data_IF_072022363015
#
_entry.id   IF_072022363015
#
_cell.length_a   1.000
_cell.length_b   1.000
_cell.length_c   1.000
_cell.angle_alpha   90.00
_cell.angle_beta   90.00
_cell.angle_gamma   90.00
#
_symmetry.space_group_name_H-M   'P 1'
#
loop_
_entity.id
_entity.type
_entity.pdbx_description
1 polymer ?
#
# COMPACT_ATOMS: atom_id res chain seq x y z
N UNK A 1 -28.44 -10.81 5.23
CA UNK A 1 -27.11 -9.88 4.61
C UNK A 1 -26.41 -10.81 3.81
N UNK A 2 -27.34 -10.20 2.63
CA UNK A 2 -26.07 -11.16 1.52
C UNK A 2 -25.00 -10.29 1.10
N UNK A 3 -23.71 -11.09 1.30
CA UNK A 3 -22.39 -10.76 0.83
C UNK A 3 -22.41 -11.17 -0.24
N UNK A 4 -22.68 -10.18 -1.41
CA UNK A 4 -22.48 -10.87 -2.25
C UNK A 4 -22.10 -9.64 -3.52
N UNK A 5 -20.43 -10.02 -2.59
CA UNK A 5 -19.23 -8.89 -3.57
C UNK A 5 -18.72 -10.00 -4.77
N UNK A 6 -19.23 -10.04 -5.85
CA UNK A 6 -18.66 -10.41 -7.54
C UNK A 6 -17.61 -9.01 -7.52
N UNK A 7 -16.23 -9.70 -7.50
CA UNK A 7 -14.87 -9.83 -8.24
C UNK A 7 -14.70 -8.41 -8.44
N UNK A 8 -15.20 -7.03 -8.36
CA UNK A 8 -14.82 -6.00 -8.70
C UNK A 8 -14.64 -5.20 -6.74
N UNK A 9 -13.50 -5.18 -6.42
CA UNK A 9 -13.64 -4.13 -4.99
C UNK A 9 -13.76 -2.70 -5.79
N UNK A 10 -14.76 -1.68 -4.96
CA UNK A 10 -15.08 -0.43 -5.39
C UNK A 10 -13.49 0.53 -4.93
N UNK A 11 -12.79 1.10 -5.24
CA UNK A 11 -12.09 2.20 -5.49
C UNK A 11 -12.70 2.55 -3.98
N UNK A 12 -11.74 2.96 -2.91
CA UNK A 12 -12.10 3.95 -1.84
C UNK A 12 -11.27 4.62 -1.29
N UNK A 13 -11.30 5.55 -0.24
CA UNK A 13 -10.39 6.89 0.44
C UNK A 13 -10.57 5.52 1.54
N UNK A 14 -9.54 6.37 2.53
CA UNK A 14 -8.61 5.66 3.87
C UNK A 14 -9.65 5.12 4.91
N UNK A 15 -11.12 6.06 4.89
CA UNK A 15 -11.82 5.95 5.66
C UNK A 15 -13.03 4.68 5.08
N UNK A 16 -12.85 4.33 4.07
CA UNK A 16 -13.98 3.81 3.06
C UNK A 16 -15.09 4.09 1.98
N UNK A 17 -14.84 5.28 2.20
CA UNK A 17 -16.13 6.01 1.04
C UNK A 17 -15.76 5.60 -0.37
N UNK A 18 -16.31 5.34 -1.34
CA UNK A 18 -16.26 5.22 -2.45
C UNK A 18 -15.88 6.39 -3.15
N UNK A 19 -15.07 6.57 -3.77
CA UNK A 19 -14.24 7.08 -5.17
C UNK A 19 -14.93 6.96 -6.40
N UNK A 20 -15.90 8.43 -6.88
CA UNK A 20 -16.94 8.13 -7.80
C UNK A 20 -16.22 8.76 -8.94
N UNK A 21 -15.28 10.07 -9.03
CA UNK A 21 -14.49 10.33 -9.86
C UNK A 21 -12.84 10.26 -8.99
N UNK A 22 -11.74 10.10 -9.86
CA UNK A 22 -10.25 9.93 -9.90
C UNK A 22 -9.68 10.19 -10.79
N UNK A 23 -10.00 11.06 -11.63
CA UNK A 23 -9.52 11.42 -12.95
C UNK A 23 -9.68 13.28 -12.49
N UNK A 24 -10.38 13.29 -12.10
CA UNK A 24 -10.62 15.21 -11.90
C UNK A 24 -10.62 15.61 -10.44
N UNK A 25 -10.39 17.13 -10.37
CA UNK A 25 -10.60 17.32 -8.75
C UNK A 25 -11.45 18.30 -8.92
N UNK A 26 -12.36 18.93 -7.60
CA UNK A 26 -13.35 19.55 -7.42
C UNK A 26 -13.10 21.40 -7.33
N UNK A 27 -13.31 21.61 -8.27
CA UNK A 27 -12.90 22.89 -8.92
C UNK A 27 -14.95 24.20 -8.66
N UNK A 28 -14.20 25.54 -9.14
CA UNK A 28 -15.19 26.34 -8.93
C UNK A 28 -15.55 26.64 -10.49
N UNK A 29 -16.37 25.79 -10.98
CA UNK A 29 -17.08 25.93 -12.81
C UNK A 29 -15.67 25.01 -13.18
N UNK A 30 -15.78 23.95 -14.36
CA UNK A 30 -14.84 23.41 -15.19
C UNK A 30 -13.46 23.86 -15.54
N UNK A 31 -13.19 25.45 -15.06
CA UNK A 31 -11.57 25.40 -15.57
C UNK A 31 -11.93 26.93 -14.42
N UNK A 32 -12.15 26.45 -12.86
CA UNK A 32 -12.24 27.57 -11.67
C UNK A 32 -11.11 26.65 -10.89
N UNK A 33 -11.02 27.58 -9.79
CA UNK A 33 -9.63 27.63 -9.07
C UNK A 33 -10.05 26.17 -8.09
N UNK A 34 -9.51 25.33 -7.46
CA UNK A 34 -9.41 24.03 -6.66
C UNK A 34 -10.38 24.37 -5.17
N UNK A 35 -11.08 23.65 -4.84
CA UNK A 35 -11.41 24.30 -3.29
C UNK A 35 -10.80 23.22 -2.05
N UNK A 36 -10.67 23.57 -1.30
CA UNK A 36 -9.99 23.33 0.11
C UNK A 36 -11.13 21.82 0.54
N UNK A 37 -12.49 21.57 0.15
CA UNK A 37 -13.29 20.94 0.49
C UNK A 37 -13.37 19.18 -0.21
N UNK A 38 -11.60 19.54 -0.97
CA UNK A 38 -11.23 17.95 -1.51
C UNK A 38 -10.79 16.91 -0.75
N UNK A 39 -11.61 16.24 0.03
CA UNK A 39 -11.06 16.12 1.24
C UNK A 39 -10.15 14.21 0.54
N UNK A 40 -11.09 13.77 -0.30
CA UNK A 40 -10.14 12.91 -1.52
C UNK A 40 -9.11 13.24 -1.93
N UNK A 41 -8.84 14.50 -2.68
CA UNK A 41 -7.51 14.88 -3.41
C UNK A 41 -6.16 14.93 -2.47
N UNK A 42 -6.90 15.96 -0.85
CA UNK A 42 -6.08 16.12 -0.17
C UNK A 42 -5.26 14.85 0.47
N UNK A 43 -6.43 14.03 0.82
CA UNK A 43 -5.69 12.86 1.68
C UNK A 43 -4.69 11.55 0.16
N UNK A 44 -5.10 11.58 -0.73
CA UNK A 44 -4.15 11.43 -1.88
C UNK A 44 -2.78 11.89 -1.94
N UNK A 45 -2.73 13.12 -2.10
CA UNK A 45 -1.23 13.70 -2.11
C UNK A 45 -1.18 13.98 -0.84
N UNK A 46 -1.44 13.98 0.30
CA UNK A 46 -0.88 14.14 1.28
C UNK A 46 -0.04 12.60 1.66
N UNK A 47 -0.92 11.84 1.12
CA UNK A 47 -0.07 10.29 1.44
C UNK A 47 1.15 10.09 0.69
N UNK A 48 1.41 10.42 -0.54
CA UNK A 48 2.46 10.45 -1.34
C UNK A 48 3.33 11.31 -1.32
N UNK A 49 2.92 12.41 -0.77
CA UNK A 49 3.59 12.96 -0.41
C UNK A 49 4.86 12.42 1.09
N UNK A 50 4.42 11.50 2.02
CA UNK A 50 4.70 10.91 3.00
C UNK A 50 5.21 9.45 2.05
N UNK A 51 5.37 8.93 1.37
CA UNK A 51 6.06 7.63 0.81
C UNK A 51 7.15 7.52 1.12
N UNK A 52 8.24 8.23 1.25
CA UNK A 52 9.57 8.16 1.44
C UNK A 52 9.95 7.67 3.01
N UNK A 53 10.39 6.82 3.51
CA UNK A 53 10.53 6.64 5.20
C UNK A 53 12.69 6.84 4.38
N UNK A 54 13.16 6.66 5.84
CA UNK A 54 14.67 6.71 5.44
C UNK A 54 15.24 5.25 5.31
N UNK A 55 16.25 5.17 4.30
CA UNK A 55 16.81 3.88 4.33
C UNK A 55 17.30 3.31 5.39
N UNK A 56 18.02 2.29 4.84
CA UNK A 56 19.19 1.51 5.89
C UNK A 56 20.39 2.17 5.59
N UNK A 57 21.04 2.59 6.66
CA UNK A 57 22.50 2.93 6.85
C UNK A 57 23.69 2.21 5.75
N UNK A 58 23.15 1.24 5.81
CA UNK A 58 24.05 0.09 5.28
C UNK A 58 23.15 -0.96 4.23
N UNK A 59 23.68 -0.97 2.97
CA UNK A 59 22.99 -2.11 2.08
C UNK A 59 21.18 -1.39 1.67
N UNK A 60 21.15 -0.41 1.72
CA UNK A 60 19.99 0.46 1.37
C UNK A 60 19.51 -0.19 0.02
N UNK A 61 20.37 -0.80 -0.99
CA UNK A 61 20.03 -1.53 -2.24
C UNK A 61 20.00 -2.92 -1.88
N UNK A 62 18.71 -3.21 -2.05
CA UNK A 62 18.58 -4.85 -1.98
C UNK A 62 17.01 -5.57 -2.19
N UNK A 63 17.07 -6.50 -3.06
CA UNK A 63 15.96 -7.41 -3.05
C UNK A 63 15.81 -8.68 -2.08
N UNK A 64 14.43 -9.22 -2.12
CA UNK A 64 14.52 -9.67 -1.10
C UNK A 64 12.97 -10.98 -1.89
N UNK A 65 13.31 -12.43 -1.26
CA UNK A 65 12.38 -13.40 -1.77
C UNK A 65 11.95 -14.39 -0.39
N UNK A 66 10.68 -14.73 -0.10
CA UNK A 66 10.69 -15.52 1.07
C UNK A 66 10.59 -16.91 0.33
N UNK A 67 11.37 -17.94 1.58
CA UNK A 67 11.68 -19.17 1.47
C UNK A 67 11.74 -19.64 3.08
N UNK A 68 11.83 -21.24 2.77
CA UNK A 68 12.26 -21.95 4.04
C UNK A 68 13.23 -22.59 4.13
N UNK A 69 14.27 -22.80 4.92
CA UNK A 69 15.39 -23.26 5.38
C UNK A 69 15.48 -25.08 5.42
N UNK A 70 15.80 -25.77 5.25
CA UNK A 70 15.79 -27.45 5.37
C UNK A 70 17.36 -27.71 5.97
N UNK A 71 17.56 -28.62 6.91
CA UNK A 71 19.28 -28.96 7.66
C UNK A 71 19.32 -30.48 7.16
N UNK A 72 20.49 -30.56 6.40
CA UNK A 72 20.58 -32.21 5.89
C UNK A 72 21.85 -32.97 7.17
N UNK A 73 21.50 -33.94 7.55
CA UNK A 73 22.79 -34.42 8.68
C UNK A 73 22.74 -34.28 9.78
N UNK A 74 24.50 -34.08 10.04
CA UNK A 74 24.75 -34.10 11.79
C UNK A 74 25.69 -32.81 11.65
N UNK A 75 25.21 -32.16 13.21
CA UNK A 75 26.47 -31.05 13.53
C UNK A 75 27.23 -31.53 14.29
N UNK A 76 28.20 -32.37 14.07
CA UNK A 76 29.65 -33.39 14.53
C UNK A 76 28.63 -34.77 15.26
N UNK A 77 28.28 -34.74 16.39
CA UNK A 77 27.33 -36.11 16.52
C UNK A 77 25.62 -35.75 16.98
N UNK A 78 25.31 -35.00 16.69
CA UNK A 78 24.06 -34.42 16.78
C UNK A 78 23.02 -33.91 15.42
N UNK A 79 21.92 -34.61 15.27
CA UNK A 79 21.25 -34.36 14.11
C UNK A 79 20.97 -32.68 13.77
N UNK A 80 21.47 -32.63 12.55
CA UNK A 80 21.04 -31.14 12.09
C UNK A 80 19.93 -30.32 12.33
N UNK A 81 18.82 -30.94 12.36
CA UNK A 81 17.36 -30.91 12.50
C UNK A 81 17.07 -31.61 13.60
N UNK A 82 16.06 -31.63 14.33
CA UNK A 82 15.19 -31.94 15.62
C UNK A 82 14.45 -32.61 14.90
#
# INVERSE_FOLDING_TARGET
MNDQSSGTAHLTNRQGHPVYDNQNQRTVGERGPATLENYQFLEKISHFDRERIPERVVHARGFVAHGYFEAYGTIGDEPAST
#
